data_IF_168191388712
#
_entry.id   IF_168191388712
#
_cell.length_a   1.000
_cell.length_b   1.000
_cell.length_c   1.000
_cell.angle_alpha   90.00
_cell.angle_beta   90.00
_cell.angle_gamma   90.00
#
_symmetry.space_group_name_H-M   'P 1'
#
loop_
_entity.id
_entity.type
_entity.pdbx_description
1 polymer ?
#
# COMPACT_ATOMS: atom_id res chain seq x y z
N UNK A 1 10.29 12.55 18.82
CA UNK A 1 9.24 14.28 18.31
C UNK A 1 8.17 13.28 18.59
N UNK A 2 7.32 14.37 19.11
CA UNK A 2 5.76 13.83 19.90
C UNK A 2 4.95 14.19 18.28
N UNK A 3 4.24 12.97 17.82
CA UNK A 3 3.41 13.16 17.12
C UNK A 3 2.37 14.09 17.15
N UNK A 4 2.64 14.90 16.80
CA UNK A 4 1.19 16.19 17.02
C UNK A 4 -0.14 15.48 16.50
N UNK A 5 -0.98 15.14 17.14
CA UNK A 5 -2.51 14.57 17.56
C UNK A 5 -3.37 15.63 17.07
N UNK A 6 -2.94 16.31 15.70
CA UNK A 6 -3.68 17.42 15.20
C UNK A 6 -5.22 16.72 14.80
N UNK A 7 -6.28 17.09 15.82
CA UNK A 7 -7.35 16.48 15.00
C UNK A 7 -7.66 16.30 12.93
N UNK A 8 -7.61 15.16 12.82
CA UNK A 8 -7.38 15.15 11.03
C UNK A 8 -8.90 15.66 10.63
N UNK A 9 -8.70 16.00 9.82
CA UNK A 9 -10.04 16.65 8.62
C UNK A 9 -10.49 15.07 8.16
N UNK A 10 -11.75 14.67 8.71
CA UNK A 10 -12.32 13.28 8.12
C UNK A 10 -13.09 13.93 6.48
N UNK A 11 -13.68 13.61 5.52
CA UNK A 11 -14.06 14.06 4.10
C UNK A 11 -14.62 12.76 3.81
N UNK A 12 -15.99 12.89 3.82
CA UNK A 12 -17.09 11.18 3.80
C UNK A 12 -16.83 10.96 2.15
N UNK A 13 -16.47 10.13 1.32
CA UNK A 13 -17.13 9.69 0.25
C UNK A 13 -18.77 9.70 0.56
N UNK A 14 -19.23 9.86 -0.60
CA UNK A 14 -20.68 8.74 -1.12
C UNK A 14 -20.82 8.70 -2.50
N UNK A 15 -21.65 7.20 -2.52
CA UNK A 15 -21.79 6.51 -3.90
C UNK A 15 -23.71 6.88 -3.48
N UNK A 16 -23.95 7.47 -4.43
CA UNK A 16 -25.66 7.94 -5.05
C UNK A 16 -26.08 8.89 -4.23
N UNK A 17 -25.10 9.70 -2.86
CA UNK A 17 -25.47 10.59 -1.81
C UNK A 17 -25.64 9.45 -0.05
N UNK A 18 -25.56 8.22 -0.58
CA UNK A 18 -25.00 7.22 0.71
C UNK A 18 -24.07 7.03 1.41
N UNK A 19 -23.27 7.58 1.97
CA UNK A 19 -22.42 7.39 3.40
C UNK A 19 -21.92 5.66 3.71
N UNK A 20 -23.04 4.70 3.67
CA UNK A 20 -22.44 3.10 3.28
C UNK A 20 -23.47 3.24 2.37
N UNK A 21 -22.74 1.43 1.82
CA UNK A 21 -23.67 0.95 0.71
C UNK A 21 -23.59 -0.97 1.37
N UNK A 22 -24.34 -1.13 1.37
CA UNK A 22 -24.93 -2.60 1.75
C UNK A 22 -25.35 -3.65 0.52
N UNK A 23 -24.30 -4.97 0.12
CA UNK A 23 -24.11 -5.60 -0.86
C UNK A 23 -23.99 -7.35 -0.63
N UNK A 24 -25.07 -7.57 -1.55
CA UNK A 24 -25.11 -9.05 -1.14
C UNK A 24 -24.07 -9.12 -2.35
N UNK A 25 -22.80 -10.36 -1.74
CA UNK A 25 -22.29 -11.01 -3.05
C UNK A 25 -22.65 -12.20 -3.72
N UNK A 26 -22.13 -11.73 -5.15
CA UNK A 26 -22.66 -12.60 -6.03
C UNK A 26 -22.07 -12.90 -7.44
N UNK A 27 -22.62 -13.42 -8.32
CA UNK A 27 -22.49 -13.00 -9.65
C UNK A 27 -23.00 -11.97 -10.20
N UNK A 28 -22.35 -11.09 -10.94
CA UNK A 28 -22.84 -9.96 -11.57
C UNK A 28 -22.77 -8.81 -10.55
N UNK A 29 -22.90 -8.60 -9.40
CA UNK A 29 -22.87 -7.55 -8.12
C UNK A 29 -21.45 -6.35 -9.60
N UNK A 30 -22.25 -4.98 -9.29
CA UNK A 30 -21.40 -3.99 -10.00
C UNK A 30 -20.66 -3.33 -9.25
N UNK A 31 -19.16 -2.79 -9.19
CA UNK A 31 -18.44 -2.01 -8.22
C UNK A 31 -19.34 -1.53 -7.90
N UNK A 32 -18.93 -0.82 -6.70
CA UNK A 32 -19.07 0.86 -6.02
C UNK A 32 -18.80 1.70 -6.36
N UNK A 33 -19.43 2.75 -6.69
CA UNK A 33 -18.36 3.70 -6.64
C UNK A 33 -19.05 4.74 -5.43
N UNK A 34 -17.91 5.49 -5.15
CA UNK A 34 -17.86 6.70 -4.03
C UNK A 34 -17.12 7.76 -5.00
N UNK A 35 -17.38 8.76 -4.44
CA UNK A 35 -17.28 10.26 -5.15
C UNK A 35 -16.72 11.05 -4.03
N UNK A 36 -16.03 11.73 -4.19
CA UNK A 36 -15.26 12.92 -3.71
C UNK A 36 -16.19 14.27 -3.93
N UNK A 37 -17.49 14.29 -2.90
CA UNK A 37 -18.35 15.72 -3.59
C UNK A 37 -17.33 17.12 -3.83
N UNK A 38 -17.73 18.08 -4.52
CA UNK A 38 -16.25 19.32 -4.95
C UNK A 38 -16.14 19.86 -3.45
N UNK A 39 -15.16 19.73 -2.99
CA UNK A 39 -14.53 20.01 -1.72
C UNK A 39 -15.30 21.91 -1.58
N UNK A 40 -15.74 22.14 -0.56
CA UNK A 40 -16.29 23.57 0.00
C UNK A 40 -15.38 23.91 0.40
N UNK A 41 -13.96 23.75 0.43
CA UNK A 41 -12.87 24.61 0.53
C UNK A 41 -12.70 25.96 0.09
N UNK A 42 -12.95 27.41 1.52
CA UNK A 42 -12.60 28.71 0.63
C UNK A 42 -11.12 28.61 0.25
N UNK A 43 -10.36 28.69 -0.74
CA UNK A 43 -9.02 28.83 -0.99
C UNK A 43 -8.18 30.13 -0.30
N UNK A 44 -8.82 29.98 0.46
CA UNK A 44 -7.80 31.80 1.20
C UNK A 44 -7.07 31.09 2.16
N UNK A 45 -5.77 30.27 1.75
CA UNK A 45 -4.59 29.98 2.54
C UNK A 45 -4.74 28.59 3.21
N UNK A 46 -5.44 27.87 3.08
CA UNK A 46 -5.79 26.96 3.58
C UNK A 46 -5.79 25.55 2.51
N UNK A 47 -4.60 24.37 2.89
CA UNK A 47 -4.21 23.65 2.17
C UNK A 47 -4.04 22.39 2.46
N UNK A 48 -5.37 21.68 2.87
CA UNK A 48 -5.54 20.31 3.60
C UNK A 48 -4.63 19.49 2.50
N UNK A 49 -3.93 18.67 2.98
CA UNK A 49 -3.25 17.06 2.28
C UNK A 49 -3.75 16.37 2.64
N UNK A 50 -4.47 15.52 1.99
CA UNK A 50 -5.27 13.87 1.70
C UNK A 50 -3.73 13.15 2.16
N UNK A 51 -4.00 12.80 3.48
CA UNK A 51 -3.04 11.32 3.73
C UNK A 51 -3.48 9.97 2.88
N UNK A 52 -4.53 9.89 3.08
CA UNK A 52 -4.96 8.39 2.89
C UNK A 52 -6.83 8.63 2.94
N UNK A 53 -6.79 7.42 1.68
CA UNK A 53 -8.97 7.26 1.72
C UNK A 53 -8.78 5.70 2.14
N UNK A 54 -9.62 6.21 3.33
CA UNK A 54 -9.67 4.82 3.94
C UNK A 54 -10.98 4.07 3.95
N UNK A 55 -11.02 3.04 3.62
CA UNK A 55 -12.48 1.86 3.26
C UNK A 55 -12.53 1.39 4.21
N UNK A 56 -13.89 1.39 5.11
CA UNK A 56 -14.44 0.66 6.09
C UNK A 56 -15.27 -0.89 5.35
N UNK A 57 -14.93 -2.28 5.12
CA UNK A 57 -15.53 -3.27 5.26
C UNK A 57 -16.28 -4.15 6.25
N UNK A 58 -17.81 -3.40 6.53
CA UNK A 58 -18.20 -4.78 7.50
C UNK A 58 -18.97 -6.07 6.74
N UNK A 59 -18.31 -6.92 7.02
CA UNK A 59 -18.09 -8.20 6.34
C UNK A 59 -19.10 -9.62 7.04
N UNK A 60 -20.26 -9.92 7.05
CA UNK A 60 -20.94 -10.79 7.12
C UNK A 60 -19.76 -11.95 6.30
N UNK A 61 -19.14 -13.20 7.51
CA UNK A 61 -18.58 -14.39 6.50
C UNK A 61 -19.13 -15.32 7.71
N UNK A 62 -19.88 -15.98 6.69
CA UNK A 62 -19.74 -18.19 7.44
C UNK A 62 -18.94 -18.90 6.74
N UNK A 63 -18.01 -19.10 7.70
CA UNK A 63 -17.04 -20.58 7.97
C UNK A 63 -17.53 -21.71 7.26
N UNK A 64 -17.43 -22.84 6.68
CA UNK A 64 -17.87 -24.00 6.01
C UNK A 64 -18.54 -24.84 7.30
N UNK A 65 -18.51 -26.09 6.72
CA UNK A 65 -18.83 -27.21 7.79
C UNK A 65 -18.05 -27.14 9.42
N UNK A 66 -18.51 -27.55 10.35
CA UNK A 66 -18.27 -27.78 11.77
C UNK A 66 -16.87 -28.85 11.60
N UNK A 67 -16.15 -28.52 12.60
CA UNK A 67 -14.52 -29.16 12.21
C UNK A 67 -13.65 -28.76 10.64
N UNK A 68 -13.96 -28.15 9.86
CA UNK A 68 -13.08 -27.56 9.00
C UNK A 68 -11.95 -26.71 9.55
N UNK A 69 -11.02 -26.74 8.31
CA UNK A 69 -10.16 -25.14 8.59
C UNK A 69 -10.69 -23.76 9.26
N UNK A 70 -9.86 -23.37 9.69
CA UNK A 70 -10.71 -21.59 10.28
C UNK A 70 -10.06 -21.09 8.71
N UNK A 71 -10.82 -20.20 8.67
CA UNK A 71 -10.45 -18.19 7.69
C UNK A 71 -9.54 -17.70 8.53
N UNK A 72 -8.14 -18.22 7.94
CA UNK A 72 -7.13 -17.20 8.72
C UNK A 72 -7.37 -15.55 8.38
N UNK A 73 -6.84 -14.12 9.38
CA UNK A 73 -7.12 -13.42 9.47
C UNK A 73 -6.25 -12.45 8.02
N UNK A 74 -5.17 -12.97 7.75
CA UNK A 74 -4.92 -12.50 6.56
C UNK A 74 -5.81 -12.80 5.28
N UNK A 75 -6.13 -13.72 5.23
CA UNK A 75 -7.46 -14.00 3.93
C UNK A 75 -8.45 -13.34 3.92
N UNK A 76 -8.98 -12.79 5.53
CA UNK A 76 -10.35 -11.57 5.35
C UNK A 76 -10.25 -10.43 4.42
N UNK A 77 -9.14 -9.85 3.82
CA UNK A 77 -8.90 -9.07 3.10
C UNK A 77 -9.20 -9.33 1.72
N UNK A 78 -9.65 -10.45 1.25
CA UNK A 78 -10.03 -11.67 -0.17
C UNK A 78 -11.86 -10.93 0.01
N UNK A 79 -12.36 -10.35 1.07
CA UNK A 79 -13.91 -9.78 1.10
C UNK A 79 -13.69 -8.79 0.16
N UNK A 80 -12.82 -8.00 -0.33
CA UNK A 80 -12.37 -6.93 -1.20
C UNK A 80 -11.76 -7.50 -2.31
N UNK A 81 -12.24 -7.28 -3.58
CA UNK A 81 -11.63 -7.66 -4.94
C UNK A 81 -10.11 -7.08 -4.91
N UNK A 82 -10.94 -5.72 -5.37
CA UNK A 82 -9.74 -4.62 -5.83
C UNK A 82 -10.26 -3.26 -5.33
N UNK A 83 -9.59 -2.36 -5.62
CA UNK A 83 -9.96 -0.68 -5.94
C UNK A 83 -8.99 -0.37 -6.65
N UNK A 84 -9.90 0.60 -7.11
CA UNK A 84 -9.71 1.93 -8.17
C UNK A 84 -9.83 3.31 -7.91
N UNK A 85 -8.92 3.94 -8.14
CA UNK A 85 -9.49 5.07 -7.89
C UNK A 85 -8.61 5.88 -8.66
N UNK A 86 -9.58 7.12 -9.23
CA UNK A 86 -9.13 7.77 -10.59
C UNK A 86 -9.56 9.24 -10.02
N UNK A 87 -8.70 10.45 -10.31
CA UNK A 87 -9.36 11.61 -10.26
C UNK A 87 -8.35 12.43 -11.63
N UNK A 88 -9.54 13.48 -12.48
CA UNK A 88 -8.93 14.04 -13.59
C UNK A 88 -7.56 14.58 -13.66
N UNK A 89 -6.89 15.10 -12.68
CA UNK A 89 -5.97 15.86 -12.58
C UNK A 89 -4.26 14.89 -12.62
N UNK A 90 -5.09 13.58 -11.99
CA UNK A 90 -3.81 12.67 -11.88
C UNK A 90 -4.04 11.32 -12.73
N UNK A 91 -4.80 11.48 -13.51
CA UNK A 91 -5.29 9.73 -13.97
C UNK A 91 -5.40 8.65 -12.44
N UNK A 92 -5.36 7.69 -13.27
CA UNK A 92 -5.71 6.53 -12.26
C UNK A 92 -4.29 6.29 -11.50
N UNK A 93 -4.75 6.82 -10.00
CA UNK A 93 -3.97 6.64 -8.94
C UNK A 93 -3.53 5.47 -8.18
N UNK A 94 -4.86 4.39 -8.00
CA UNK A 94 -4.78 3.23 -7.21
C UNK A 94 -5.22 2.60 -8.53
N UNK A 95 -4.18 1.74 -9.01
CA UNK A 95 -4.77 0.51 -10.28
C UNK A 95 -5.30 -0.36 -9.38
N UNK A 96 -6.62 -1.42 -10.01
CA UNK A 96 -7.11 -2.22 -9.79
C UNK A 96 -6.23 -3.74 -8.97
N UNK A 97 -5.25 -3.77 -10.43
CA UNK A 97 -4.55 -4.67 -10.73
C UNK A 97 -3.40 -5.10 -9.48
N UNK A 98 -3.18 -3.69 -8.97
CA UNK A 98 -2.23 -3.81 -7.56
C UNK A 98 -2.51 -3.78 -6.33
N UNK A 99 -3.64 -2.89 -6.11
CA UNK A 99 -4.94 -2.42 -4.81
C UNK A 99 -5.82 -4.18 -4.99
N UNK A 100 -5.49 -4.77 -4.94
CA UNK A 100 -6.32 -6.41 -4.40
C UNK A 100 -6.46 -5.76 -2.82
N UNK A 101 -7.37 -6.87 -2.73
CA UNK A 101 -7.88 -6.61 -1.25
C UNK A 101 -6.53 -7.09 0.39
N UNK A 102 -6.39 -8.25 -0.09
CA UNK A 102 -4.72 -8.84 0.28
C UNK A 102 -3.80 -7.73 0.03
N UNK A 103 -2.92 -7.14 -1.24
CA UNK A 103 -2.02 -6.53 -1.76
C UNK A 103 -2.09 -4.98 -0.85
N UNK A 104 -3.38 -4.68 -0.62
CA UNK A 104 -3.85 -3.19 -0.15
C UNK A 104 -3.48 -3.15 1.23
N UNK A 105 -4.17 -4.22 1.76
CA UNK A 105 -4.19 -4.47 3.51
C UNK A 105 -2.73 -4.91 3.96
N UNK A 106 -2.05 -5.76 3.34
CA UNK A 106 -0.65 -6.39 3.93
C UNK A 106 0.53 -5.87 3.47
N UNK A 107 0.53 -5.29 2.22
CA UNK A 107 1.74 -4.38 1.92
C UNK A 107 1.65 -3.18 1.96
N UNK A 108 0.50 -2.45 0.95
CA UNK A 108 1.09 -1.45 0.56
C UNK A 108 0.27 -0.73 1.88
N UNK A 109 -0.62 -1.00 2.59
CA UNK A 109 -1.02 -0.26 4.31
C UNK A 109 0.35 -0.35 5.15
N UNK A 110 0.59 -1.63 4.83
CA UNK A 110 1.34 -1.91 5.79
C UNK A 110 2.64 -1.27 5.92
N UNK A 111 3.80 -1.32 4.68
CA UNK A 111 4.62 -0.33 4.31
C UNK A 111 4.13 1.17 4.64
N UNK A 112 3.13 1.98 3.95
CA UNK A 112 3.41 3.30 3.69
C UNK A 112 2.62 3.90 5.15
N UNK A 113 2.14 3.10 5.98
CA UNK A 113 1.83 3.62 6.79
C UNK A 113 2.75 3.29 8.35
N UNK A 114 3.92 3.06 8.02
CA UNK A 114 5.54 2.85 8.84
C UNK A 114 5.72 1.12 9.77
N UNK A 115 4.87 0.68 8.95
CA UNK A 115 4.89 -0.92 9.60
C UNK A 115 3.59 -1.07 10.29
N UNK A 116 2.77 -0.70 10.21
CA UNK A 116 1.71 -0.40 11.29
C UNK A 116 0.46 -0.79 10.15
N UNK A 117 -0.50 -1.65 10.80
CA UNK A 117 -1.77 -1.54 10.28
C UNK A 117 -2.71 -0.77 11.21
N UNK A 118 -4.15 -0.02 10.22
CA UNK A 118 -4.54 0.64 10.68
C UNK A 118 -6.24 0.21 11.29
N UNK A 119 -6.43 0.18 12.18
CA UNK A 119 -8.05 -0.26 12.83
C UNK A 119 -7.45 -1.49 13.40
N UNK A 120 -8.74 -1.89 14.29
CA UNK A 120 -8.33 -3.29 15.01
C UNK A 120 -8.23 -4.55 13.76
N UNK A 121 -6.92 -5.48 14.34
CA UNK A 121 -6.82 -6.47 13.68
C UNK A 121 -8.00 -8.00 14.08
N UNK A 122 -8.70 -8.16 13.02
CA UNK A 122 -9.47 -9.24 13.33
C UNK A 122 -8.96 -10.44 13.94
N UNK A 123 -9.49 -11.35 14.89
CA UNK A 123 -8.72 -12.60 15.06
C UNK A 123 -9.17 -13.41 13.22
N UNK A 124 -9.06 -14.73 13.02
CA UNK A 124 -9.66 -15.24 11.91
C UNK A 124 -10.57 -16.23 12.61
N UNK A 125 -11.35 -16.90 11.50
CA UNK A 125 -12.60 -17.27 11.17
C UNK A 125 -12.72 -18.67 11.94
N UNK A 126 -13.39 -19.18 12.99
CA UNK A 126 -13.16 -20.88 13.04
C UNK A 126 -14.34 -21.49 12.18
N UNK A 127 -13.95 -22.44 11.52
CA UNK A 127 -14.89 -23.64 10.98
C UNK A 127 -16.29 -23.43 11.86
N UNK A 128 -17.66 -23.86 11.06
CA UNK A 128 -18.52 -24.25 11.40
C UNK A 128 -19.35 -22.25 11.71
N UNK A 129 -18.69 -21.27 11.78
CA UNK A 129 -19.38 -20.39 12.76
C UNK A 129 -19.57 -18.94 11.19
N UNK A 130 -20.63 -18.28 11.75
CA UNK A 130 -21.18 -16.77 10.73
C UNK A 130 -20.73 -15.85 11.92
N UNK A 131 -19.83 -14.87 11.44
CA UNK A 131 -19.37 -13.85 12.18
C UNK A 131 -19.57 -12.51 11.20
N UNK A 132 -19.24 -11.67 12.23
CA UNK A 132 -19.49 -9.84 11.05
C UNK A 132 -18.26 -9.56 11.43
N UNK A 133 -17.10 -9.23 11.00
CA UNK A 133 -16.00 -8.53 10.85
C UNK A 133 -15.65 -7.33 10.34
N UNK A 134 -15.10 -6.15 10.90
CA UNK A 134 -14.33 -4.99 10.80
C UNK A 134 -13.28 -4.65 9.68
N UNK A 135 -13.36 -4.84 8.78
CA UNK A 135 -11.85 -4.71 7.98
C UNK A 135 -11.51 -3.01 7.95
N UNK A 136 -10.52 -3.05 7.47
CA UNK A 136 -10.03 -1.16 7.01
C UNK A 136 -9.29 -1.43 6.22
N UNK A 137 -9.17 -0.53 5.08
CA UNK A 137 -8.31 -0.81 4.12
C UNK A 137 -8.10 0.29 4.11
N UNK A 138 -6.09 1.19 4.11
CA UNK A 138 -5.52 2.04 3.63
C UNK A 138 -5.41 2.26 2.28
N UNK A 139 -6.16 3.45 1.19
CA UNK A 139 -5.39 3.45 0.21
C UNK A 139 -4.46 4.60 0.13
N UNK A 140 -3.02 4.40 -0.12
CA UNK A 140 -2.43 5.59 0.99
C UNK A 140 -1.62 6.88 -0.15
N UNK A 141 -1.81 7.96 0.07
CA UNK A 141 -1.49 9.20 -0.67
C UNK A 141 0.04 9.26 0.46
N UNK A 142 0.08 9.14 1.60
CA UNK A 142 1.37 9.94 2.46
C UNK A 142 1.98 8.63 2.62
N UNK A 143 3.60 8.35 2.69
CA UNK A 143 3.94 7.06 3.20
C UNK A 143 5.18 7.70 4.35
N UNK A 144 4.50 6.92 5.38
CA UNK A 144 4.90 7.25 7.21
C UNK A 144 6.43 6.58 7.07
N UNK A 145 7.24 5.63 6.48
CA UNK A 145 8.15 5.28 5.76
C UNK A 145 8.97 6.07 5.96
N UNK A 146 8.99 7.59 5.42
CA UNK A 146 10.29 8.52 4.49
C UNK A 146 9.82 9.22 5.83
N UNK A 147 11.19 10.39 5.75
CA UNK A 147 11.33 11.30 7.06
C UNK A 147 9.92 12.35 6.78
N UNK A 148 9.72 12.54 5.45
CA UNK A 148 8.80 13.76 5.02
C UNK A 148 7.47 13.09 4.43
N UNK A 149 6.87 12.07 5.67
CA UNK A 149 5.39 11.48 4.79
C UNK A 149 4.73 12.56 4.29
N UNK A 150 4.43 13.66 4.91
CA UNK A 150 3.44 14.26 3.63
C UNK A 150 4.09 14.93 2.44
N UNK A 151 5.21 14.82 1.89
CA UNK A 151 5.80 15.23 0.76
C UNK A 151 5.06 14.26 -0.74
N UNK A 152 4.11 13.46 0.28
CA UNK A 152 3.22 12.57 -1.51
C UNK A 152 2.20 12.93 -1.35
N UNK A 153 1.29 13.67 -0.18
CA UNK A 153 0.22 14.00 0.48
C UNK A 153 -0.15 15.33 -0.13
N UNK A 154 -1.62 15.07 -1.36
CA UNK A 154 -1.68 15.73 -2.37
C UNK A 154 -2.78 17.44 -1.56
N UNK A 155 -3.10 17.96 -2.00
CA UNK A 155 -4.36 19.17 -1.27
C UNK A 155 -5.34 18.65 -2.10
N UNK A 156 -6.38 18.08 -1.20
CA UNK A 156 -7.46 17.67 -1.05
C UNK A 156 -8.04 18.58 -2.14
N UNK A 157 -8.24 19.50 -2.34
CA UNK A 157 -8.42 20.53 -3.86
C UNK A 157 -8.07 19.78 -4.79
N UNK A 158 -7.43 19.16 -5.13
CA UNK A 158 -7.01 18.60 -6.48
C UNK A 158 -7.38 16.99 -6.59
N UNK A 159 -7.89 16.50 -5.77
CA UNK A 159 -8.82 15.16 -5.57
C UNK A 159 -10.40 15.90 -6.18
N UNK A 160 -10.65 17.13 -6.26
CA UNK A 160 -12.10 17.61 -6.79
C UNK A 160 -12.59 16.15 -8.18
N UNK A 161 -13.49 15.49 -7.72
CA UNK A 161 -13.97 14.64 -8.66
C UNK A 161 -13.38 13.41 -8.43
N UNK A 162 -12.70 13.22 -7.60
CA UNK A 162 -12.32 12.06 -7.14
C UNK A 162 -13.34 10.63 -7.31
N UNK A 163 -12.55 9.52 -7.94
CA UNK A 163 -13.80 8.24 -8.18
C UNK A 163 -13.35 7.30 -7.07
N UNK A 164 -13.37 6.61 -6.14
CA UNK A 164 -12.85 5.64 -5.77
C UNK A 164 -14.24 4.07 -5.84
N UNK A 165 -13.83 3.63 -7.12
CA UNK A 165 -14.36 2.18 -7.22
C UNK A 165 -13.83 1.11 -6.05
N UNK A 166 -14.97 0.69 -5.42
CA UNK A 166 -14.61 -0.56 -4.78
C UNK A 166 -15.35 -1.79 -5.24
N UNK A 167 -14.44 -2.82 -5.65
CA UNK A 167 -14.84 -4.06 -6.59
C UNK A 167 -14.94 -5.39 -5.36
N UNK A 168 -16.51 -5.91 -4.21
CA UNK A 168 -16.46 -6.53 -3.41
C UNK A 168 -16.20 -8.07 -4.33
N UNK A 169 -15.47 -9.14 -3.75
CA UNK A 169 -15.10 -10.15 -3.91
C UNK A 169 -16.59 -11.24 -3.97
N UNK A 170 -16.30 -12.35 -5.21
CA UNK A 170 -17.65 -13.40 -5.32
C UNK A 170 -17.83 -14.04 -3.56
N UNK A 171 -19.12 -14.52 -3.56
CA UNK A 171 -19.64 -14.91 -2.28
C UNK A 171 -18.39 -16.25 -2.08
N UNK A 172 -18.19 -16.98 -2.86
CA UNK A 172 -17.17 -17.99 -3.01
C UNK A 172 -15.84 -17.84 -2.49
N UNK A 173 -15.48 -16.47 -2.54
CA UNK A 173 -13.98 -16.16 -2.14
C UNK A 173 -13.10 -17.28 -1.34
N UNK A 174 -13.95 -17.39 0.23
CA UNK A 174 -13.06 -18.04 0.92
C UNK A 174 -13.38 -19.71 0.97
N UNK A 175 -13.85 -20.56 -0.38
CA UNK A 175 -14.07 -21.71 -0.21
C UNK A 175 -12.96 -22.84 -0.15
N UNK A 176 -11.88 -22.02 -1.12
CA UNK A 176 -10.56 -22.38 -1.55
C UNK A 176 -9.71 -22.40 0.18
N UNK A 177 -10.26 -21.42 1.15
CA UNK A 177 -9.88 -21.63 2.60
C UNK A 177 -10.31 -22.63 3.99
N UNK A 178 -11.73 -22.61 3.03
CA UNK A 178 -12.01 -23.53 4.06
C UNK A 178 -13.99 -23.82 3.10
N UNK A 179 -13.57 -25.21 2.82
CA UNK A 179 -14.89 -25.84 2.06
C UNK A 179 -16.28 -25.62 2.83
N UNK A 180 -16.73 -24.65 1.94
CA UNK A 180 -18.07 -23.97 1.77
C UNK A 180 -18.36 -22.95 2.58
N UNK A 181 -17.21 -21.87 3.04
CA UNK A 181 -17.53 -20.66 3.04
C UNK A 181 -17.86 -19.64 2.28
N UNK A 182 -18.82 -19.05 2.79
CA UNK A 182 -19.43 -17.59 2.38
C UNK A 182 -19.24 -16.60 2.80
N UNK A 183 -18.92 -15.11 2.30
CA UNK A 183 -19.28 -14.18 1.92
C UNK A 183 -20.68 -13.77 1.68
N UNK A 184 -21.27 -13.14 2.75
CA UNK A 184 -22.75 -13.46 2.68
C UNK A 184 -23.41 -12.10 2.59
N UNK A 185 -22.88 -11.14 3.70
CA UNK A 185 -22.51 -9.70 2.99
C UNK A 185 -21.46 -8.49 3.28
N UNK A 186 -21.20 -7.73 2.21
CA UNK A 186 -20.46 -6.30 2.94
C UNK A 186 -21.04 -5.32 3.20
N UNK A 187 -21.06 -4.12 3.82
CA UNK A 187 -21.76 -3.10 4.25
C UNK A 187 -19.86 -2.27 3.63
N UNK A 188 -20.27 -1.08 3.15
CA UNK A 188 -18.61 -0.16 2.80
C UNK A 188 -19.06 1.47 3.39
N UNK A 189 -17.88 1.63 3.53
CA UNK A 189 -18.03 3.14 3.61
C UNK A 189 -16.44 3.57 3.47
N UNK A 190 -16.35 5.22 3.28
CA UNK A 190 -15.30 5.41 2.49
C UNK A 190 -15.07 6.76 3.05
N UNK A 191 -13.67 7.32 3.63
CA UNK A 191 -13.57 8.59 3.47
C UNK A 191 -11.89 8.89 3.19
N UNK A 192 -11.84 10.52 2.97
CA UNK A 192 -10.32 11.13 3.19
C UNK A 192 -9.92 11.19 4.58
N UNK A 193 -8.72 10.86 5.09
CA UNK A 193 -7.93 11.91 5.88
C UNK A 193 -7.26 12.70 5.19
N UNK A 194 -6.89 13.87 5.99
CA UNK A 194 -6.79 15.12 5.85
C UNK A 194 -5.76 15.66 6.22
N UNK A 195 -4.65 16.44 6.53
CA UNK A 195 -4.09 17.41 7.44
C UNK A 195 -4.01 18.69 7.36
N UNK A 196 -4.33 19.72 7.92
CA UNK A 196 -4.89 20.93 7.73
C UNK A 196 -3.13 21.74 7.44
N UNK A 197 -2.24 22.34 6.38
CA UNK A 197 -1.57 22.81 6.05
C UNK A 197 -2.00 24.20 5.91
N UNK A 198 -1.02 25.17 5.67
CA UNK A 198 -1.02 26.58 5.10
C UNK A 198 -0.49 26.93 4.10
N UNK A 199 0.47 25.97 4.27
CA UNK A 199 1.86 25.77 2.58
C UNK A 199 1.13 24.90 1.64
N UNK A 200 1.03 25.63 0.53
CA UNK A 200 0.50 24.75 -0.61
C UNK A 200 2.21 24.37 -1.36
N UNK A 201 2.34 22.60 -1.22
CA UNK A 201 3.30 21.74 -2.03
C UNK A 201 2.66 20.99 -2.86
N UNK A 202 3.32 21.32 -4.15
CA UNK A 202 2.98 20.06 -4.96
C UNK A 202 3.76 19.05 -4.53
N UNK A 203 2.72 17.50 -4.70
CA UNK A 203 3.56 16.09 -4.19
C UNK A 203 3.94 15.66 -5.17
N UNK A 204 4.81 14.82 -4.73
CA UNK A 204 5.46 13.60 -5.46
C UNK A 204 4.39 12.53 -5.23
N UNK A 205 4.42 11.50 -6.26
CA UNK A 205 3.14 10.76 -6.32
C UNK A 205 3.99 9.43 -6.00
N UNK A 206 3.33 8.98 -5.13
CA UNK A 206 3.63 7.80 -4.58
C UNK A 206 2.82 6.19 -5.64
N UNK A 207 3.07 5.55 -5.87
CA UNK A 207 2.73 4.86 -7.09
C UNK A 207 2.70 3.80 -6.64
N UNK A 208 1.57 2.65 -6.69
CA UNK A 208 2.09 0.82 -6.74
C UNK A 208 1.72 0.66 -8.21
N UNK A 209 2.76 -0.53 -8.61
CA UNK A 209 2.68 -1.57 -9.33
C UNK A 209 2.73 -2.61 -9.22
N UNK A 210 1.81 -3.80 -9.86
CA UNK A 210 2.03 -5.44 -9.81
C UNK A 210 3.00 -5.84 -11.63
N UNK A 211 3.57 -6.24 -10.92
CA UNK A 211 4.12 -7.71 -12.08
C UNK A 211 4.05 -8.58 -12.22
N UNK A 212 3.77 -9.62 -13.50
CA UNK A 212 3.30 -10.39 -13.32
C UNK A 212 4.32 -11.76 -14.44
N UNK A 213 5.43 -11.86 -13.99
CA UNK A 213 6.38 -12.78 -14.91
C UNK A 213 6.09 -13.75 -14.19
N UNK A 214 6.18 -14.97 -15.59
CA UNK A 214 6.63 -16.19 -15.71
C UNK A 214 7.11 -16.74 -14.59
N UNK A 215 6.61 -17.57 -13.99
CA UNK A 215 7.15 -18.62 -13.14
C UNK A 215 7.95 -19.64 -14.07
N UNK A 216 7.16 -20.14 -14.99
CA UNK A 216 8.18 -20.62 -15.99
C UNK A 216 8.97 -20.48 -16.67
N UNK A 217 10.41 -20.31 -17.05
CA UNK A 217 11.45 -20.13 -17.56
C UNK A 217 12.99 -19.52 -16.54
N UNK A 218 12.75 -20.13 -15.90
CA UNK A 218 13.97 -20.09 -14.40
C UNK A 218 14.41 -18.77 -14.13
N UNK A 219 15.51 -18.74 -13.63
CA UNK A 219 15.95 -17.66 -12.22
C UNK A 219 16.13 -16.49 -12.29
N UNK A 220 15.40 -15.79 -13.47
CA UNK A 220 15.23 -14.52 -13.98
C UNK A 220 13.74 -14.35 -14.12
N UNK A 221 13.21 -12.89 -13.30
CA UNK A 221 12.35 -12.06 -13.57
C UNK A 221 12.13 -11.07 -14.22
N UNK A 222 11.40 -11.02 -15.33
CA UNK A 222 11.38 -9.69 -16.22
C UNK A 222 10.57 -8.41 -15.52
N UNK A 223 10.63 -6.83 -15.54
CA UNK A 223 9.56 -6.14 -15.15
C UNK A 223 10.13 -5.34 -16.05
N UNK A 224 8.76 -5.36 -17.00
CA UNK A 224 8.63 -4.79 -18.18
C UNK A 224 8.30 -3.45 -17.81
N UNK A 225 8.73 -2.28 -18.27
CA UNK A 225 8.21 -1.01 -18.32
C UNK A 225 8.52 -0.21 -16.58
N UNK A 226 9.33 -0.74 -16.03
CA UNK A 226 9.41 0.34 -14.32
C UNK A 226 9.28 1.84 -14.87
N UNK A 227 9.16 2.40 -14.19
CA UNK A 227 9.01 3.86 -14.14
C UNK A 227 7.93 4.05 -15.31
N UNK A 228 7.39 3.24 -16.40
CA UNK A 228 6.45 3.83 -17.07
C UNK A 228 5.00 5.05 -16.39
N UNK A 229 4.60 5.45 -17.19
CA UNK A 229 3.11 6.01 -16.79
C UNK A 229 2.45 5.13 -15.79
N UNK A 230 1.69 4.32 -16.24
CA UNK A 230 1.18 3.46 -15.33
C UNK A 230 -0.11 3.78 -14.87
N UNK A 231 -0.85 4.73 -15.65
CA UNK A 231 -2.09 5.46 -15.92
C UNK A 231 -2.46 6.18 -15.04
N UNK A 232 -1.08 7.13 -14.77
CA UNK A 232 -1.00 8.40 -14.42
C UNK A 232 -0.49 9.19 -15.62
N UNK A 233 -1.53 10.34 -15.69
CA UNK A 233 -1.10 11.47 -17.08
C UNK A 233 -0.36 12.60 -16.42
N UNK A 234 -0.07 12.65 -14.52
CA UNK A 234 0.34 14.13 -14.71
C UNK A 234 2.04 13.41 -14.41
N UNK A 235 2.65 12.83 -14.50
CA UNK A 235 3.64 12.34 -14.25
C UNK A 235 4.93 12.37 -15.43
N UNK A 236 6.47 12.64 -15.39
CA UNK A 236 7.01 12.21 -16.20
C UNK A 236 7.91 10.62 -16.12
N UNK A 237 8.17 10.47 -17.49
CA UNK A 237 8.71 8.82 -17.34
C UNK A 237 10.10 9.00 -16.53
N UNK A 238 10.33 7.63 -15.96
CA UNK A 238 11.26 7.31 -15.05
C UNK A 238 10.77 7.43 -13.25
N UNK A 239 11.37 6.74 -12.62
CA UNK A 239 10.71 6.69 -11.35
C UNK A 239 12.48 6.98 -9.83
N UNK A 240 11.54 6.63 -8.98
CA UNK A 240 13.06 6.69 -7.79
C UNK A 240 12.16 5.03 -7.04
N UNK A 241 12.92 4.18 -7.27
CA UNK A 241 12.02 2.59 -6.44
C UNK A 241 12.58 2.72 -4.97
N UNK A 242 11.49 3.21 -4.29
CA UNK A 242 11.40 2.91 -2.70
C UNK A 242 10.91 1.28 -2.58
N UNK A 243 10.72 0.54 -2.74
CA UNK A 243 10.36 -0.78 -2.28
C UNK A 243 10.53 -1.73 -3.41
N UNK A 244 10.62 -3.05 -3.67
CA UNK A 244 10.21 -4.20 -4.34
C UNK A 244 9.82 -5.47 -3.28
N UNK A 245 8.32 -6.15 -3.76
CA UNK A 245 8.21 -6.73 -2.88
C UNK A 245 7.51 -7.92 -3.91
N UNK A 246 8.20 -9.20 -3.64
CA UNK A 246 7.86 -10.51 -4.26
C UNK A 246 7.04 -11.13 -3.20
N UNK A 247 5.13 -11.44 -3.84
CA UNK A 247 4.46 -11.61 -3.00
C UNK A 247 4.67 -13.22 -3.08
N UNK A 248 4.69 -14.10 -1.68
CA UNK A 248 4.42 -15.22 -1.85
C UNK A 248 3.46 -15.69 -1.10
N UNK A 249 3.10 -17.12 -0.82
CA UNK A 249 2.02 -17.95 -0.54
C UNK A 249 0.77 -18.20 -1.90
N UNK A 250 0.25 -19.88 -1.59
CA UNK A 250 -0.83 -20.16 -2.75
C UNK A 250 -1.96 -19.66 -2.15
N UNK A 251 -2.65 -19.14 -0.68
CA UNK A 251 -3.96 -18.73 -0.84
C UNK A 251 -3.94 -17.61 -0.35
N UNK A 252 -3.02 -16.51 -0.26
CA UNK A 252 -2.97 -15.27 0.34
C UNK A 252 -2.98 -13.98 -0.71
N UNK A 253 -1.53 -14.03 -1.52
CA UNK A 253 -1.18 -12.58 -2.36
C UNK A 253 -0.53 -14.00 -3.23
N UNK A 254 -0.84 -14.68 -4.59
CA UNK A 254 -1.00 -15.00 -5.64
C UNK A 254 0.24 -15.68 -6.29
N UNK A 255 0.88 -16.41 -5.74
CA UNK A 255 2.03 -17.32 -5.92
C UNK A 255 1.72 -18.65 -5.50
N UNK A 256 2.18 -19.69 -6.89
CA UNK A 256 1.68 -20.86 -6.84
C UNK A 256 3.30 -21.78 -6.14
N UNK A 257 4.34 -20.89 -5.38
CA UNK A 257 5.39 -21.56 -5.03
C UNK A 257 5.51 -21.29 -3.23
N UNK A 258 6.03 -22.20 -2.74
CA UNK A 258 6.23 -22.76 -1.05
C UNK A 258 7.72 -21.42 -0.94
N UNK A 259 8.10 -20.16 -0.51
CA UNK A 259 8.96 -19.69 -0.02
C UNK A 259 10.37 -20.70 0.34
N UNK A 260 10.22 -21.95 0.80
CA UNK A 260 11.05 -22.81 1.26
C UNK A 260 12.21 -23.22 -0.06
N UNK A 261 11.69 -22.73 -1.82
CA UNK A 261 12.15 -22.69 -2.76
C UNK A 261 13.43 -22.08 -3.13
N UNK A 262 12.85 -20.66 -2.31
CA UNK A 262 14.33 -19.54 -2.61
C UNK A 262 15.64 -19.41 -1.75
N UNK A 263 16.76 -19.59 -2.91
CA UNK A 263 17.80 -19.77 -1.91
C UNK A 263 18.63 -18.42 -1.83
N UNK A 264 18.42 -17.53 -2.83
CA UNK A 264 19.12 -15.97 -3.19
C UNK A 264 18.19 -14.76 -4.05
N UNK A 265 18.65 -14.05 -3.62
CA UNK A 265 18.00 -12.80 -4.82
C UNK A 265 18.89 -11.81 -5.00
N UNK A 266 19.20 -11.31 -6.49
CA UNK A 266 19.92 -10.24 -6.65
C UNK A 266 19.26 -9.40 -8.07
N UNK A 267 19.91 -7.61 -7.83
CA UNK A 267 19.49 -6.86 -8.66
C UNK A 267 20.78 -6.29 -9.45
N UNK A 268 21.49 -6.48 -9.79
CA UNK A 268 22.68 -5.57 -10.07
C UNK A 268 22.46 -4.12 -10.62
N UNK A 269 21.18 -4.32 -11.73
CA UNK A 269 20.76 -2.85 -12.10
C UNK A 269 20.55 -2.00 -11.01
N UNK A 270 20.46 -2.07 -9.75
CA UNK A 270 20.39 -1.35 -8.68
C UNK A 270 21.56 -1.64 -7.83
N UNK A 271 22.06 -1.85 -8.29
CA UNK A 271 23.56 -1.92 -7.67
C UNK A 271 23.55 -2.84 -6.14
N UNK A 272 22.44 -3.74 -6.23
CA UNK A 272 21.81 -5.10 -5.19
C UNK A 272 22.45 -5.98 -4.77
N UNK A 273 23.33 -6.33 -4.02
CA UNK A 273 24.19 -7.30 -3.89
C UNK A 273 23.62 -9.12 -3.63
N UNK A 274 23.73 -9.75 -4.03
CA UNK A 274 23.31 -10.99 -3.67
C UNK A 274 23.07 -11.29 -2.35
N UNK A 275 21.65 -11.75 -2.16
CA UNK A 275 20.93 -11.75 -0.76
C UNK A 275 21.63 -13.04 -1.33
N UNK A 276 22.55 -13.89 0.16
CA UNK A 276 22.31 -15.31 0.42
C UNK A 276 21.44 -15.62 1.34
N UNK A 277 21.13 -17.07 2.01
CA UNK A 277 20.02 -17.54 2.93
C UNK A 277 18.81 -16.45 3.22
N UNK A 278 18.00 -16.92 1.86
CA UNK A 278 16.46 -15.74 2.15
C UNK A 278 15.68 -15.95 3.77
N UNK A 279 15.62 -17.30 3.71
CA UNK A 279 15.14 -17.39 4.80
C UNK A 279 15.29 -16.83 6.50
N UNK A 280 17.15 -16.42 6.44
CA UNK A 280 17.52 -15.98 7.65
C UNK A 280 17.25 -14.34 7.20
N UNK A 281 17.33 -14.17 6.07
CA UNK A 281 16.92 -12.45 5.39
C UNK A 281 15.29 -11.96 6.26
N UNK A 282 14.91 -12.94 5.73
CA UNK A 282 13.25 -12.60 5.79
C UNK A 282 12.84 -12.46 7.03
N UNK A 283 13.37 -13.74 8.24
CA UNK A 283 12.99 -13.65 9.70
C UNK A 283 13.47 -12.34 10.30
N UNK A 284 14.95 -11.65 9.80
CA UNK A 284 15.23 -10.86 10.68
C UNK A 284 14.97 -9.48 10.19
N UNK A 285 14.10 -9.38 8.85
CA UNK A 285 13.47 -8.23 8.08
C UNK A 285 12.42 -7.98 9.43
N UNK A 286 11.45 -8.83 9.29
CA UNK A 286 10.25 -9.13 10.30
C UNK A 286 10.41 -9.03 11.97
N UNK A 287 11.69 -9.12 11.74
CA UNK A 287 11.75 -9.13 13.86
C UNK A 287 12.17 -8.01 13.77
N UNK A 288 12.97 -7.06 12.84
CA UNK A 288 13.63 -5.84 13.36
C UNK A 288 12.42 -4.60 12.73
N UNK A 289 11.29 -4.94 12.25
CA UNK A 289 10.35 -4.04 11.59
C UNK A 289 9.06 -4.24 12.82
N UNK A 290 9.62 -5.05 13.83
CA UNK A 290 8.62 -5.59 14.94
C UNK A 290 8.50 -4.36 16.13
N UNK A 291 9.93 -3.86 16.71
CA UNK A 291 10.26 -3.16 17.29
C UNK A 291 10.05 -1.72 17.55
N UNK A 292 9.82 -0.87 15.72
CA UNK A 292 9.64 -0.01 15.55
C UNK A 292 7.69 0.18 16.10
N UNK A 293 7.06 -1.05 16.30
CA UNK A 293 5.39 -1.28 16.51
C UNK A 293 5.15 -0.64 17.89
N UNK A 294 6.27 -1.36 18.40
CA UNK A 294 6.23 -0.81 19.88
C UNK A 294 6.77 0.25 21.05
N UNK A 295 6.80 1.62 20.15
CA UNK A 295 7.70 2.67 20.60
C UNK A 295 6.83 3.59 21.30
N UNK A 296 5.28 2.96 21.79
CA UNK A 296 4.85 3.35 23.04
C UNK A 296 4.99 2.73 23.99
N UNK A 297 6.48 3.24 25.11
CA UNK A 297 6.06 3.08 26.57
C UNK A 297 6.08 1.34 26.97
N UNK A 298 6.85 0.53 27.12
CA UNK A 298 6.62 -0.94 27.82
C UNK A 298 6.63 -0.23 28.90
N UNK A 299 6.30 0.01 30.10
CA UNK A 299 6.29 0.02 31.52
C UNK A 299 6.14 -2.06 31.91
N UNK A 300 7.45 -2.54 31.80
CA UNK A 300 7.45 -3.42 32.13
C UNK A 300 7.24 -3.50 33.67
N UNK A 301 5.82 -4.66 33.49
CA UNK A 301 4.76 -4.51 34.56
C UNK A 301 5.09 -6.33 34.82
N UNK A 302 6.23 -6.58 35.47
CA UNK A 302 6.59 -7.58 36.20
C UNK A 302 4.95 -8.48 36.71
N UNK A 303 4.43 -9.24 36.20
CA UNK A 303 3.35 -10.33 37.02
C UNK A 303 2.18 -10.14 35.90
N UNK A 304 1.84 -9.62 34.87
CA UNK A 304 0.99 -9.84 34.03
C UNK A 304 1.37 -10.10 32.67
N UNK A 305 1.76 -11.58 32.74
CA UNK A 305 2.12 -12.42 31.23
C UNK A 305 0.41 -13.44 30.93
N UNK A 306 -0.21 -12.38 30.37
CA UNK A 306 -0.78 -11.98 29.16
C UNK A 306 -0.35 -11.10 28.58
N UNK A 307 0.84 -11.09 27.53
CA UNK A 307 1.18 -10.64 26.41
C UNK A 307 0.08 -10.71 25.59
N UNK A 308 -0.17 -9.70 24.49
CA UNK A 308 -1.25 -9.68 23.62
C UNK A 308 -0.40 -10.63 22.38
N UNK A 309 -0.09 -11.95 22.76
CA UNK A 309 0.76 -13.25 22.30
C UNK A 309 -0.01 -14.08 21.65
N UNK A 310 -1.17 -13.91 21.72
CA UNK A 310 -2.51 -15.13 20.29
C UNK A 310 -3.30 -14.56 19.98
N UNK A 311 -3.26 -13.08 19.60
CA UNK A 311 -3.74 -12.28 17.89
C UNK A 311 -2.90 -13.40 16.92
N UNK A 312 -3.98 -14.29 16.05
CA UNK A 312 -3.73 -13.97 14.48
C UNK A 312 -3.09 -13.18 13.91
N UNK A 313 -2.15 -13.02 13.32
CA UNK A 313 -1.98 -12.16 11.83
C UNK A 313 -0.90 -11.08 12.17
N UNK A 314 0.05 -11.13 13.48
CA UNK A 314 0.97 -10.26 13.65
C UNK A 314 1.93 -11.02 13.34
N UNK A 315 3.14 -10.06 12.57
CA UNK A 315 4.34 -11.45 12.08
C UNK A 315 5.04 -11.29 12.87
N UNK A 316 4.83 -11.08 14.51
CA UNK A 316 5.77 -11.54 15.86
C UNK A 316 4.62 -12.69 16.15
N UNK A 317 3.71 -13.28 15.94
CA UNK A 317 2.70 -14.69 16.20
C UNK A 317 3.07 -15.51 15.48
N UNK A 318 3.47 -15.32 14.45
CA UNK A 318 3.50 -16.78 13.25
C UNK A 318 5.75 -16.85 14.02
N UNK A 319 6.34 -15.98 15.33
CA UNK A 319 7.07 -16.38 15.23
C UNK A 319 6.73 -16.82 17.01
N UNK A 320 6.22 -18.23 17.55
CA UNK A 320 6.04 -18.34 18.55
C UNK A 320 7.50 -19.35 18.93
N UNK A 321 8.37 -18.78 19.51
CA UNK A 321 9.58 -19.62 19.85
C UNK A 321 10.46 -19.86 18.63
N UNK A 322 10.44 -20.09 17.43
CA UNK A 322 10.49 -20.55 16.00
C UNK A 322 12.03 -20.96 16.29
N UNK A 323 13.12 -21.66 16.28
CA UNK A 323 14.43 -22.71 15.99
C UNK A 323 14.12 -22.33 14.83
N UNK A 324 15.36 -21.85 14.27
CA UNK A 324 15.65 -21.44 12.84
C UNK A 324 15.17 -22.70 11.69
N UNK A 325 14.78 -23.69 12.40
CA UNK A 325 13.87 -24.53 11.69
C UNK A 325 12.18 -24.93 12.02
N UNK A 326 12.16 -23.92 13.16
CA UNK A 326 10.52 -23.65 13.07
C UNK A 326 9.98 -22.41 11.95
N UNK A 327 11.35 -21.70 11.58
CA UNK A 327 11.12 -21.14 10.18
C UNK A 327 11.25 -21.80 8.99
N UNK A 328 11.93 -22.86 9.29
CA UNK A 328 12.40 -23.87 8.12
C UNK A 328 10.98 -24.54 7.34
N UNK A 329 10.25 -24.69 8.38
CA UNK A 329 8.78 -25.17 8.18
C UNK A 329 7.87 -23.88 7.48
N UNK A 330 8.58 -22.86 6.98
CA UNK A 330 7.96 -21.81 6.85
C UNK A 330 6.19 -21.65 6.74
N UNK A 331 5.52 -21.50 7.92
CA UNK A 331 4.22 -21.49 8.10
C UNK A 331 3.50 -21.07 6.49
N UNK A 332 2.57 -21.39 5.90
CA UNK A 332 1.92 -21.37 4.67
C UNK A 332 1.12 -19.66 4.70
N UNK A 333 1.72 -19.15 5.63
CA UNK A 333 1.28 -17.70 5.92
C UNK A 333 2.29 -16.60 5.75
N UNK A 334 3.20 -16.70 5.12
CA UNK A 334 4.22 -15.64 4.85
C UNK A 334 3.86 -14.90 3.26
N UNK A 335 3.55 -13.44 3.56
CA UNK A 335 2.83 -12.81 2.62
C UNK A 335 3.95 -12.38 1.51
N UNK A 336 4.70 -11.89 1.52
CA UNK A 336 6.05 -11.60 1.10
C UNK A 336 7.61 -11.36 1.41
N UNK A 337 8.57 -11.15 0.26
CA UNK A 337 9.62 -11.42 0.60
C UNK A 337 10.14 -9.54 -0.05
N UNK A 338 10.85 -9.08 1.00
CA UNK A 338 11.10 -7.56 0.61
C UNK A 338 12.29 -7.74 -0.07
N UNK A 339 12.59 -7.79 -1.48
CA UNK A 339 13.98 -7.20 -1.82
C UNK A 339 14.33 -6.03 -1.82
N UNK A 340 13.68 -4.59 -1.59
CA UNK A 340 13.76 -3.59 -1.25
C UNK A 340 12.86 -2.80 -0.44
N UNK A 341 13.17 -2.19 0.38
CA UNK A 341 12.37 -1.38 1.03
C UNK A 341 12.63 -0.34 2.08
N UNK A 342 11.74 0.97 2.26
CA UNK A 342 12.51 2.30 2.46
C UNK A 342 12.58 1.69 3.84
N UNK A 343 14.00 2.12 4.26
CA UNK A 343 14.48 2.48 5.63
C UNK A 343 13.27 2.90 6.77
N UNK A 344 13.04 3.05 7.94
CA UNK A 344 12.68 4.36 8.68
C UNK A 344 13.05 5.71 8.21
N UNK A 345 12.66 6.54 8.29
CA UNK A 345 13.01 7.79 8.40
C UNK A 345 13.84 7.82 6.61
N UNK A 346 13.36 7.15 5.83
CA UNK A 346 14.39 7.38 4.46
C UNK A 346 13.88 8.65 3.62
N UNK A 347 14.60 8.90 3.08
CA UNK A 347 14.74 10.21 2.13
C UNK A 347 14.81 9.94 0.95
N UNK A 348 13.83 10.88 -0.19
CA UNK A 348 13.22 10.24 -1.05
C UNK A 348 14.23 10.28 -2.03
N UNK A 349 15.48 10.92 -1.86
CA UNK A 349 16.74 11.44 -2.46
C UNK A 349 17.27 10.03 -2.02
N UNK A 350 17.38 9.46 -1.60
CA UNK A 350 18.44 8.48 -1.86
C UNK A 350 17.56 6.93 -2.43
N UNK A 351 16.64 7.13 -3.06
CA UNK A 351 16.32 6.32 -3.44
C UNK A 351 16.75 5.81 -5.03
N UNK A 352 16.97 5.16 -5.42
CA UNK A 352 17.26 4.97 -6.85
C UNK A 352 16.24 5.27 -7.72
N UNK A 353 17.33 5.83 -8.91
CA UNK A 353 16.43 6.20 -10.16
C UNK A 353 16.68 5.19 -10.91
N UNK A 354 15.78 4.75 -11.42
CA UNK A 354 15.55 3.74 -12.60
C UNK A 354 14.02 3.73 -13.71
N UNK A 355 14.49 3.66 -15.06
CA UNK A 355 13.78 3.76 -15.72
C UNK A 355 13.51 2.13 -17.22
N UNK A 356 12.68 1.53 -17.53
CA UNK A 356 12.48 0.87 -18.50
C UNK A 356 12.77 -0.90 -17.98
N UNK A 357 13.21 -1.43 -18.54
CA UNK A 357 12.93 -3.02 -18.05
C UNK A 357 14.19 -3.29 -17.18
N UNK A 358 13.64 -4.21 -15.83
CA UNK A 358 14.26 -4.41 -15.30
C UNK A 358 14.51 -5.99 -14.95
N UNK A 359 15.83 -6.59 -14.39
CA UNK A 359 15.92 -7.49 -14.34
C UNK A 359 16.03 -8.16 -12.88
N UNK A 360 15.44 -8.74 -12.42
CA UNK A 360 15.37 -9.41 -11.28
C UNK A 360 16.06 -11.05 -11.14
N UNK A 361 16.73 -11.26 -10.20
CA UNK A 361 17.67 -12.67 -10.26
C UNK A 361 17.33 -13.15 -9.14
N UNK A 362 16.58 -14.19 -9.17
CA UNK A 362 16.47 -15.49 -8.37
C UNK A 362 17.03 -16.45 -8.50
N UNK A 363 17.40 -17.17 -7.36
CA UNK A 363 17.93 -18.88 -7.16
C UNK A 363 16.86 -19.58 -6.40
N UNK A 364 16.72 -20.39 -7.10
CA UNK A 364 15.78 -21.87 -6.25
C UNK A 364 16.79 -22.93 -6.01
N UNK A 365 16.44 -23.96 -5.13
CA UNK A 365 16.96 -25.22 -4.36
C UNK A 365 16.43 -26.16 -5.77
N UNK A 366 14.92 -25.42 -6.33
CA UNK A 366 13.92 -26.24 -7.53
C UNK A 366 13.50 -25.35 -8.19
N UNK A 367 13.72 -24.93 -9.20
CA UNK A 367 12.92 -24.14 -10.30
C UNK A 367 11.38 -24.44 -10.29
N UNK A 368 10.59 -23.53 -9.79
CA UNK A 368 9.28 -23.52 -10.20
C UNK A 368 8.69 -23.76 -11.53
N UNK A 369 7.67 -24.70 -11.53
CA UNK A 369 7.81 -25.36 -13.49
C UNK A 369 6.52 -24.85 -13.91
N UNK A 370 5.60 -23.88 -13.20
CA UNK A 370 4.24 -23.29 -13.56
C UNK A 370 3.84 -21.95 -12.78
N UNK A 371 3.15 -21.33 -12.77
CA UNK A 371 2.29 -20.07 -12.69
C UNK A 371 3.25 -18.84 -12.83
N UNK A 372 2.76 -17.52 -11.71
CA UNK A 372 3.30 -16.46 -11.90
C UNK A 372 4.07 -16.30 -10.72
N UNK A 373 4.99 -14.99 -10.33
CA UNK A 373 5.41 -14.57 -9.19
C UNK A 373 4.95 -12.76 -9.07
N UNK A 374 4.10 -12.50 -8.16
CA UNK A 374 3.35 -11.30 -7.97
C UNK A 374 4.77 -10.48 -8.18
N UNK A 375 5.01 -9.60 -8.78
CA UNK A 375 6.30 -8.70 -8.04
C UNK A 375 5.70 -7.42 -8.01
N UNK A 376 5.33 -6.90 -6.35
CA UNK A 376 4.38 -5.71 -6.75
C UNK A 376 5.77 -4.45 -6.08
N UNK A 377 5.95 -3.46 -7.06
CA UNK A 377 7.10 -2.28 -6.39
C UNK A 377 6.13 -0.85 -6.35
N UNK A 378 6.72 -0.50 -5.17
CA UNK A 378 6.83 1.11 -4.85
C UNK A 378 7.47 2.31 -5.58
N UNK A 379 6.96 3.05 -6.35
CA UNK A 379 7.55 4.02 -7.01
C UNK A 379 7.35 5.02 -7.18
N UNK A 380 8.16 6.14 -6.78
CA UNK A 380 7.97 7.32 -6.77
C UNK A 380 8.09 8.17 -7.70
N UNK A 381 7.36 8.82 -8.17
CA UNK A 381 6.84 9.80 -9.20
C UNK A 381 6.84 11.07 -9.32
N UNK A 382 7.43 11.83 -10.54
CA UNK A 382 7.91 13.25 -10.55
C UNK A 382 7.05 13.85 -11.23
N UNK A 383 6.29 15.12 -11.09
CA UNK A 383 5.19 15.65 -11.76
C UNK A 383 6.15 16.21 -13.15
N UNK A 384 5.17 16.16 -14.13
CA UNK A 384 5.78 16.85 -15.43
C UNK A 384 5.69 18.74 -14.82
N UNK A 385 6.66 18.98 -15.80
CA UNK A 385 6.44 20.71 -15.76
C UNK A 385 4.52 21.33 -16.10
N UNK A 386 4.35 20.49 -16.96
CA UNK A 386 3.19 21.07 -17.68
C UNK A 386 1.74 20.80 -16.16
N UNK A 387 2.07 19.53 -15.66
CA UNK A 387 1.13 18.97 -14.32
C UNK A 387 1.00 19.89 -13.18
N UNK A 388 2.37 20.67 -12.91
CA UNK A 388 2.93 21.74 -11.97
C UNK A 388 2.28 22.35 -12.20
N UNK A 389 2.06 23.08 -13.36
CA UNK A 389 1.68 24.07 -13.75
C UNK A 389 -0.24 24.23 -13.81
N UNK A 390 -1.16 23.02 -14.32
CA UNK A 390 -2.26 23.07 -14.02
C UNK A 390 -2.19 22.59 -12.43
N UNK A 391 -1.87 22.11 -11.76
CA UNK A 391 -1.82 21.94 -10.11
C UNK A 391 -1.79 23.46 -9.84
N UNK A 392 -1.31 24.33 -10.12
CA UNK A 392 -0.98 25.47 -9.35
C UNK A 392 -2.03 26.62 -9.78
N UNK A 393 -2.23 26.23 -10.87
CA UNK A 393 -3.78 27.02 -12.01
C UNK A 393 -4.96 26.35 -11.16
N UNK A 394 -4.87 25.36 -10.64
CA UNK A 394 -6.42 24.73 -10.12
C UNK A 394 -6.36 25.38 -8.67
N UNK A 395 -5.55 25.42 -7.48
CA UNK A 395 -5.19 25.80 -6.66
C UNK A 395 -5.13 27.74 -6.64
N UNK A 396 -5.54 28.23 -7.86
CA UNK A 396 -6.02 29.46 -8.01
C UNK A 396 -4.52 30.43 -7.61
N UNK A 397 -2.98 29.91 -7.47
CA UNK A 397 -1.49 30.81 -7.87
C UNK A 397 -1.64 31.32 -8.42
N UNK A 398 -1.16 32.89 -8.40
CA UNK A 398 -1.26 33.65 -9.42
C UNK A 398 -0.51 33.43 -10.17
N UNK A 399 -0.51 33.86 -11.44
CA UNK A 399 0.40 33.62 -12.95
C UNK A 399 1.66 34.75 -12.60
N UNK A 400 1.69 35.39 -12.06
CA UNK A 400 2.95 36.47 -11.71
C UNK A 400 3.85 35.42 -10.98
N UNK A 401 3.39 34.62 -9.66
CA UNK A 401 4.49 33.63 -8.95
C UNK A 401 4.21 32.44 -9.86
N UNK A 402 3.72 31.92 -10.75
CA UNK A 402 4.14 30.66 -11.39
C UNK A 402 5.29 30.97 -12.00
N UNK A 403 5.44 32.31 -12.81
CA UNK A 403 6.04 32.54 -13.82
C UNK A 403 7.49 32.78 -13.35
N UNK A 404 7.63 33.38 -11.70
CA UNK A 404 8.71 33.62 -10.76
C UNK A 404 9.04 32.32 -10.40
N UNK A 405 8.30 31.30 -10.18
CA UNK A 405 8.76 29.92 -9.76
C UNK A 405 9.83 29.40 -10.95
N UNK A 406 9.21 29.40 -12.21
CA UNK A 406 9.16 28.76 -13.22
C UNK A 406 10.63 29.42 -13.46
N UNK A 407 11.04 30.45 -13.41
CA UNK A 407 12.28 31.31 -13.57
C UNK A 407 13.30 31.08 -12.53
N UNK A 408 13.39 30.56 -11.75
CA UNK A 408 14.08 30.23 -10.50
C UNK A 408 14.05 28.68 -10.92
N UNK A 409 13.32 27.88 -10.58
CA UNK A 409 13.48 26.20 -11.56
C UNK A 409 14.35 26.56 -13.33
N UNK A 410 14.42 27.06 -14.05
CA UNK A 410 15.30 27.37 -14.83
C UNK A 410 16.33 27.83 -14.87
N UNK A 411 16.86 28.56 -13.76
CA UNK A 411 18.10 29.17 -13.67
C UNK A 411 18.70 28.78 -13.29
N UNK A 412 18.72 27.18 -12.33
CA UNK A 412 19.50 26.22 -12.01
C UNK A 412 19.69 26.80 -10.34
N UNK A 413 18.68 27.42 -9.52
CA UNK A 413 19.13 27.66 -8.09
C UNK A 413 18.46 26.50 -7.97
N UNK A 414 19.64 25.87 -6.85
CA UNK A 414 19.58 24.51 -5.84
C UNK A 414 18.33 24.58 -5.15
N UNK A 415 17.02 24.61 -5.52
CA UNK A 415 16.52 24.14 -4.36
C UNK A 415 16.20 22.73 -3.67
N UNK A 416 17.00 22.66 -2.31
CA UNK A 416 17.51 21.74 -1.44
C UNK A 416 18.20 20.75 -2.53
N UNK A 417 19.50 20.95 -1.98
CA UNK A 417 20.28 19.61 -2.70
C UNK A 417 20.22 18.16 -2.28
N UNK A 418 19.40 18.50 -0.97
CA UNK A 418 19.05 17.00 -0.17
C UNK A 418 17.96 16.34 -1.86
N UNK A 419 17.34 16.67 -2.35
CA UNK A 419 16.84 16.31 -3.13
C UNK A 419 16.29 15.51 -4.62
N UNK A 420 17.65 16.23 -5.15
CA UNK A 420 17.90 15.29 -6.88
C UNK A 420 16.59 15.08 -7.67
N UNK A 421 15.65 15.01 -7.72
CA UNK A 421 14.34 14.67 -8.84
C UNK A 421 13.12 15.28 -7.80
N UNK A 422 12.59 16.75 -8.86
CA UNK A 422 11.83 17.66 -8.30
C UNK A 422 11.00 17.22 -6.94
N UNK A 423 11.55 17.46 -5.93
CA UNK A 423 10.50 17.39 -4.56
C UNK A 423 9.58 18.08 -4.76
N UNK A 424 8.88 17.82 -3.22
CA UNK A 424 7.68 19.10 -3.13
C UNK A 424 8.05 20.67 -3.11
N UNK A 425 7.72 21.14 -4.19
CA UNK A 425 8.11 22.53 -4.74
C UNK A 425 6.40 23.72 -3.55
N UNK A 426 7.97 23.87 -2.51
CA UNK A 426 6.99 24.93 -1.78
C UNK A 426 6.62 26.14 -2.21
N UNK A 427 5.21 26.81 -2.14
CA UNK A 427 4.82 27.67 -2.57
C UNK A 427 4.91 28.65 -1.70
N UNK A 428 5.80 29.97 -1.64
CA UNK A 428 6.00 30.67 -0.58
C UNK A 428 4.49 30.95 0.00
N UNK A 429 4.46 31.21 1.59
CA UNK A 429 3.13 32.02 1.99
C UNK A 429 3.64 33.31 2.17
N UNK A 430 2.42 34.12 2.13
CA UNK A 430 2.52 35.56 2.22
C UNK A 430 2.84 35.88 3.58
#
# INVERSE_FOLDING_TARGET
MSRSSGSGLVLDLSSQGATAVTITPGAGVQPVDFTLPAPKFDARGNYPRATRIVVKCRATITAGTEGSSSIQWDKLAKAISSFRSHCPLMGTIHDPLVFTGPVTKHLAEFVCNGYTYYGPINDGITGGETQIVDLYFVLPFANEAFFSPLDFAPWVGWLTQLQLQVNVASSTVFDADTSGATLDSVTLSAWIEAVPTKVLELPSINQWRVYLPAAAGGSQALLQDVGGQGGLTCVIPGTRLAGIYECTSVNGMGGAALATAYTSFACDQLSQPTTFNIDSFVAQYYAARRQSVVGGRVTNVAGVLTPMTNMAGNPRNMAGGASASDLFGLSPDLMFIPWRTPGADAEIGSQPKFQGNMTLQRTFTAAPSSGQFPIVTNEIRQLSAQASLTFLQAANVDQSRINGMQKAYYDGRPQNAKSGFGIPVRVPNH
#
